data_IF_668812527541
#
_entry.id   IF_668812527541
#
_cell.length_a   1.000
_cell.length_b   1.000
_cell.length_c   1.000
_cell.angle_alpha   90.00
_cell.angle_beta   90.00
_cell.angle_gamma   90.00
#
_symmetry.space_group_name_H-M   'P 1'
#
loop_
_entity.id
_entity.type
_entity.pdbx_description
1 polymer ?
#
# COMPACT_ATOMS: atom_id res chain seq x y z
N UNK A 1 -0.82 -23.33 17.05
CA UNK A 1 -2.07 -22.31 17.37
C UNK A 1 -1.56 -21.01 17.94
N UNK A 2 -0.88 -21.00 19.03
CA UNK A 2 -0.28 -19.56 20.19
C UNK A 2 1.26 -19.04 19.41
N UNK A 3 1.65 -19.84 19.21
CA UNK A 3 3.10 -19.66 18.16
C UNK A 3 2.89 -19.23 16.78
N UNK A 4 1.46 -19.32 16.13
CA UNK A 4 1.54 -19.09 14.70
C UNK A 4 0.78 -17.61 15.18
N UNK A 5 -0.11 -17.58 15.90
CA UNK A 5 -0.76 -16.06 16.01
C UNK A 5 0.33 -14.90 17.00
N UNK A 6 1.35 -15.61 17.86
CA UNK A 6 2.22 -14.58 18.06
C UNK A 6 3.38 -14.17 17.24
N UNK A 7 3.61 -14.73 15.79
CA UNK A 7 4.57 -14.58 14.82
C UNK A 7 3.55 -13.50 14.17
N UNK A 8 2.48 -13.71 13.50
CA UNK A 8 1.67 -13.11 12.77
C UNK A 8 1.71 -11.49 13.48
N UNK A 9 1.48 -11.24 14.78
CA UNK A 9 1.23 -10.06 15.48
C UNK A 9 2.50 -9.37 15.90
N UNK A 10 3.93 -9.97 15.87
CA UNK A 10 5.66 -9.64 15.99
C UNK A 10 5.77 -9.05 14.35
N UNK A 11 5.29 -9.64 13.46
CA UNK A 11 4.86 -9.17 12.07
C UNK A 11 4.52 -7.85 11.82
N UNK A 12 3.30 -7.84 12.23
CA UNK A 12 2.48 -6.73 11.75
C UNK A 12 3.10 -5.48 12.84
N UNK A 13 3.43 -5.62 13.90
CA UNK A 13 4.07 -4.72 14.75
C UNK A 13 5.48 -4.32 14.15
N UNK A 14 6.33 -4.90 13.48
CA UNK A 14 7.53 -4.83 12.81
C UNK A 14 7.26 -4.14 11.64
N UNK A 15 6.24 -4.07 10.78
CA UNK A 15 6.03 -3.52 9.60
C UNK A 15 5.52 -2.43 10.09
N UNK A 16 4.23 -2.32 10.96
CA UNK A 16 3.99 -1.01 11.17
C UNK A 16 5.13 0.13 11.93
N UNK A 17 6.06 -0.09 12.18
CA UNK A 17 6.74 0.44 12.81
C UNK A 17 8.03 0.91 12.28
N UNK A 18 8.59 1.81 11.20
CA UNK A 18 9.67 2.11 10.85
C UNK A 18 11.54 1.72 11.22
N UNK A 19 11.16 2.21 12.75
CA UNK A 19 12.39 2.25 12.98
C UNK A 19 12.46 1.38 14.29
N UNK A 20 11.82 0.44 14.49
CA UNK A 20 11.65 -0.50 15.31
C UNK A 20 12.65 -1.56 14.48
N UNK A 21 13.64 -2.17 15.95
CA UNK A 21 14.18 -3.05 15.72
C UNK A 21 13.78 -4.85 16.14
N UNK A 22 14.44 -5.69 15.51
CA UNK A 22 14.11 -6.98 15.52
C UNK A 22 14.68 -7.29 17.24
N UNK A 23 15.48 -6.72 17.70
CA UNK A 23 15.53 -6.91 19.42
C UNK A 23 14.53 -6.38 20.15
N UNK A 24 13.79 -5.16 19.74
CA UNK A 24 12.83 -4.18 20.19
C UNK A 24 11.39 -5.39 20.53
N UNK A 25 11.29 -5.70 19.36
CA UNK A 25 9.98 -6.56 18.98
C UNK A 25 10.10 -7.98 19.65
N UNK A 26 11.47 -8.87 19.43
CA UNK A 26 11.36 -10.06 20.63
C UNK A 26 11.46 -9.63 21.68
N UNK A 27 11.84 -8.09 22.93
CA UNK A 27 11.34 -7.97 24.13
C UNK A 27 9.83 -7.92 24.43
N UNK A 28 9.43 -6.66 23.33
CA UNK A 28 7.73 -6.60 23.48
C UNK A 28 6.77 -8.22 23.40
N UNK A 29 7.18 -9.20 22.50
CA UNK A 29 6.61 -10.25 21.92
C UNK A 29 7.06 -11.34 23.31
N UNK A 30 8.10 -11.26 24.33
CA UNK A 30 8.69 -12.13 24.59
C UNK A 30 9.49 -13.51 24.48
N UNK A 31 9.80 -12.91 23.29
CA UNK A 31 10.73 -14.61 22.18
C UNK A 31 12.00 -14.04 21.97
N UNK A 32 12.89 -14.97 22.18
CA UNK A 32 14.14 -14.84 21.78
C UNK A 32 14.68 -14.11 20.19
N UNK A 33 15.26 -13.03 20.58
CA UNK A 33 15.77 -12.51 18.99
C UNK A 33 16.15 -12.96 17.64
N UNK A 34 16.69 -14.46 17.74
CA UNK A 34 17.27 -15.81 17.00
C UNK A 34 15.70 -16.63 16.61
N UNK A 35 15.07 -15.96 17.57
CA UNK A 35 13.49 -16.93 17.02
C UNK A 35 12.93 -15.63 15.99
N UNK A 36 12.52 -14.05 16.33
CA UNK A 36 12.40 -13.47 15.83
C UNK A 36 13.16 -12.84 14.52
N UNK A 37 14.53 -13.04 14.49
CA UNK A 37 15.46 -13.34 13.08
C UNK A 37 15.19 -14.00 12.22
N UNK A 38 14.55 -15.32 13.08
CA UNK A 38 14.25 -16.52 11.78
C UNK A 38 13.13 -16.25 11.11
N UNK A 39 12.20 -15.58 11.58
CA UNK A 39 10.69 -15.28 11.13
C UNK A 39 11.13 -14.36 9.96
N UNK A 40 11.75 -13.43 10.13
CA UNK A 40 12.03 -11.68 9.55
C UNK A 40 12.31 -12.44 8.45
N UNK A 41 13.46 -13.05 8.10
CA UNK A 41 13.92 -13.83 6.95
C UNK A 41 13.28 -15.09 6.40
N UNK A 42 12.33 -15.47 6.78
CA UNK A 42 11.66 -16.46 6.46
C UNK A 42 10.56 -15.79 5.46
N UNK A 43 9.73 -14.60 6.42
CA UNK A 43 8.81 -13.88 5.85
C UNK A 43 8.93 -12.72 4.93
N UNK A 44 10.40 -12.30 4.77
CA UNK A 44 10.43 -10.91 4.20
C UNK A 44 10.12 -10.34 4.76
N UNK A 45 10.23 -10.05 6.27
CA UNK A 45 9.38 -8.85 6.53
C UNK A 45 10.02 -7.38 6.56
N UNK A 46 11.75 -7.61 6.36
CA UNK A 46 11.97 -5.86 6.40
C UNK A 46 11.29 -5.45 4.64
N UNK A 47 11.37 -6.36 3.70
CA UNK A 47 10.70 -5.74 2.50
C UNK A 47 9.28 -5.96 2.24
N UNK A 48 8.34 -6.26 3.32
CA UNK A 48 6.72 -6.19 3.76
C UNK A 48 6.81 -4.88 4.62
N UNK A 49 7.97 -4.40 5.47
CA UNK A 49 7.93 -2.93 5.97
C UNK A 49 8.07 -2.06 5.08
N UNK A 50 9.18 -2.07 3.72
CA UNK A 50 9.57 -1.35 3.17
C UNK A 50 7.94 -0.24 1.98
N UNK A 51 7.67 -2.24 2.00
CA UNK A 51 6.20 -2.10 0.75
C UNK A 51 5.20 -1.04 1.97
N UNK A 52 4.83 -1.46 3.15
CA UNK A 52 4.18 -0.79 3.71
C UNK A 52 4.36 0.48 3.77
N UNK A 53 5.33 0.95 4.32
CA UNK A 53 5.67 2.52 4.30
C UNK A 53 6.34 3.09 3.26
N UNK A 54 6.73 2.22 1.96
CA UNK A 54 6.65 2.79 0.57
C UNK A 54 5.32 4.10 0.68
N UNK A 55 4.21 4.37 0.96
CA UNK A 55 3.48 4.64 1.01
C UNK A 55 3.84 6.42 0.49
N UNK A 56 3.02 6.88 -0.51
CA UNK A 56 3.01 8.47 -0.99
C UNK A 56 3.50 9.64 0.39
N UNK A 57 2.88 9.02 1.24
CA UNK A 57 2.93 9.79 2.61
C UNK A 57 4.30 9.53 2.84
N UNK A 58 5.00 8.37 3.25
CA UNK A 58 6.62 8.17 3.54
C UNK A 58 7.19 9.27 2.65
N UNK A 59 7.31 9.17 1.40
CA UNK A 59 8.03 9.35 0.21
C UNK A 59 8.14 11.22 0.37
N UNK A 60 6.73 11.39 0.98
CA UNK A 60 6.78 12.96 1.39
C UNK A 60 7.40 13.50 2.31
N UNK A 61 7.30 12.30 3.13
CA UNK A 61 8.15 12.96 4.63
C UNK A 61 9.63 13.12 4.31
N UNK A 62 10.04 12.10 3.59
CA UNK A 62 11.75 12.04 3.57
C UNK A 62 11.76 13.61 2.68
N UNK A 63 10.56 13.57 1.37
CA UNK A 63 10.98 14.72 0.76
C UNK A 63 11.41 16.12 1.55
N UNK A 64 10.27 15.74 2.35
CA UNK A 64 10.46 17.41 2.91
C UNK A 64 11.82 17.64 4.50
N UNK A 65 12.14 16.41 4.65
CA UNK A 65 13.23 16.20 5.62
C UNK A 65 14.15 16.93 4.65
N UNK A 66 14.41 16.26 3.29
CA UNK A 66 15.64 16.62 2.70
C UNK A 66 15.58 18.24 2.08
N UNK A 67 14.31 18.61 2.12
CA UNK A 67 14.18 20.23 1.53
C UNK A 67 14.67 21.18 3.05
N UNK A 68 14.34 20.79 4.21
CA UNK A 68 14.79 21.19 5.43
C UNK A 68 16.41 21.18 5.21
N UNK A 69 17.07 20.16 5.13
CA UNK A 69 18.34 19.58 5.09
C UNK A 69 18.90 21.01 3.95
N UNK A 70 18.37 20.99 2.45
CA UNK A 70 18.88 22.16 2.34
C UNK A 70 18.66 23.57 2.33
N UNK A 71 17.86 23.55 2.91
CA UNK A 71 17.76 25.15 3.51
C UNK A 71 18.64 25.12 4.31
N UNK A 72 18.75 24.91 5.19
CA UNK A 72 19.61 24.61 6.12
C UNK A 72 21.15 24.76 5.96
N UNK A 73 21.54 25.02 4.10
CA UNK A 73 23.06 24.62 3.75
C UNK A 73 23.10 23.33 3.67
N UNK A 74 23.13 22.46 3.48
CA UNK A 74 23.65 20.78 4.02
C UNK A 74 23.38 20.39 2.36
N UNK A 75 24.20 19.76 1.58
CA UNK A 75 24.08 19.00 0.36
C UNK A 75 22.67 18.10 0.39
N UNK A 76 21.80 17.79 -0.25
CA UNK A 76 21.20 16.79 -0.44
C UNK A 76 21.87 15.09 -0.15
N UNK A 77 21.58 14.58 0.37
CA UNK A 77 21.42 13.15 0.49
C UNK A 77 21.16 12.17 -0.72
N UNK A 78 20.24 12.30 -1.25
CA UNK A 78 19.47 11.77 -2.57
C UNK A 78 19.25 13.13 -3.72
N UNK A 79 18.70 12.79 -4.91
CA UNK A 79 18.09 13.19 -5.59
C UNK A 79 16.85 13.48 -5.88
N UNK A 80 16.12 14.06 -5.49
CA UNK A 80 14.87 15.02 -5.56
C UNK A 80 14.28 14.76 -7.00
N UNK A 81 14.84 14.64 -7.86
CA UNK A 81 13.85 15.10 -9.42
C UNK A 81 14.35 13.46 -10.05
N UNK A 82 15.01 12.76 -9.51
CA UNK A 82 14.68 11.12 -9.92
C UNK A 82 13.79 10.68 -8.70
N UNK A 83 13.83 11.04 -7.59
CA UNK A 83 12.53 10.78 -7.01
C UNK A 83 11.54 11.06 -7.44
N UNK A 84 11.24 12.33 -8.12
CA UNK A 84 10.28 12.70 -8.64
C UNK A 84 9.39 12.32 -10.18
N UNK A 85 10.75 11.57 -10.68
CA UNK A 85 10.03 10.96 -11.86
C UNK A 85 9.37 9.42 -11.59
N UNK A 86 10.04 8.67 -10.44
CA UNK A 86 9.71 7.38 -9.86
C UNK A 86 8.34 7.35 -9.50
N UNK A 87 8.16 8.67 -8.26
CA UNK A 87 6.22 8.66 -8.21
C UNK A 87 5.59 9.19 -8.72
N UNK A 88 5.91 9.77 -10.02
CA UNK A 88 5.35 9.84 -11.00
C UNK A 88 4.98 8.63 -11.82
N UNK A 89 5.84 8.04 -12.22
CA UNK A 89 5.40 6.52 -12.61
C UNK A 89 4.48 5.74 -11.88
N UNK A 90 4.80 5.73 -10.46
CA UNK A 90 3.84 5.55 -9.77
C UNK A 90 2.66 5.57 -9.52
N UNK A 91 2.36 6.89 -9.52
CA UNK A 91 1.01 7.94 -9.70
C UNK A 91 0.26 7.21 -11.15
N UNK A 92 1.04 7.40 -11.82
CA UNK A 92 0.45 6.41 -13.31
C UNK A 92 -0.30 5.31 -12.92
N UNK A 93 0.45 4.04 -12.65
CA UNK A 93 0.17 3.05 -12.09
C UNK A 93 -0.78 3.14 -11.58
N UNK A 94 -1.02 3.62 -10.31
CA UNK A 94 -2.12 4.03 -9.55
C UNK A 94 -3.43 4.34 -9.90
N UNK A 95 -3.12 5.59 -10.75
CA UNK A 95 -3.99 6.37 -11.29
C UNK A 95 -5.16 5.98 -11.88
N UNK A 96 -4.90 4.27 -12.50
CA UNK A 96 -5.89 3.70 -13.25
C UNK A 96 -6.13 2.27 -11.99
N UNK A 97 -7.16 2.69 -11.52
CA UNK A 97 -7.73 1.27 -10.79
C UNK A 97 -7.82 0.55 -12.00
N UNK A 98 -7.36 -0.98 -11.51
CA UNK A 98 -6.97 -2.16 -11.99
C UNK A 98 -8.99 -2.53 -13.18
N UNK A 99 -9.14 -2.49 -13.94
CA UNK A 99 -10.71 -2.75 -14.56
C UNK A 99 -11.25 -3.69 -14.32
N UNK A 100 -10.48 -5.12 -14.10
CA UNK A 100 -11.08 -5.82 -12.93
C UNK A 100 -11.39 -5.86 -11.46
N UNK A 101 -10.64 -5.08 -10.72
CA UNK A 101 -11.40 -4.33 -9.35
C UNK A 101 -12.80 -3.91 -10.02
N UNK A 102 -12.47 -2.48 -10.71
CA UNK A 102 -13.68 -1.66 -10.90
C UNK A 102 -14.75 -2.61 -11.27
N UNK A 103 -14.89 -3.78 -12.22
CA UNK A 103 -15.95 -4.66 -12.56
C UNK A 103 -16.21 -5.19 -11.75
N UNK A 104 -15.59 -6.09 -10.81
CA UNK A 104 -16.34 -6.46 -9.38
C UNK A 104 -16.91 -5.77 -8.59
N UNK A 105 -16.37 -4.07 -7.84
CA UNK A 105 -17.08 -3.59 -7.16
C UNK A 105 -18.71 -2.96 -7.52
N UNK A 106 -18.32 -2.90 -8.79
CA UNK A 106 -19.55 -2.57 -9.86
C UNK A 106 -20.47 -3.71 -9.72
N UNK A 107 -19.98 -4.51 -9.84
CA UNK A 107 -21.05 -5.57 -9.90
C UNK A 107 -21.42 -6.11 -8.53
N UNK A 108 -20.90 -5.91 -7.27
CA UNK A 108 -21.18 -6.16 -5.72
C UNK A 108 -22.27 -5.12 -5.98
N UNK A 109 -22.14 -3.98 -6.43
CA UNK A 109 -22.40 -2.32 -6.57
C UNK A 109 -24.20 -3.24 -7.13
N UNK A 110 -24.48 -3.57 -8.43
CA UNK A 110 -25.05 -3.85 -8.57
C UNK A 110 -25.92 -5.01 -8.28
N UNK A 111 -25.44 -5.93 -7.36
CA UNK A 111 -26.43 -6.79 -6.90
C UNK A 111 -27.04 -6.54 -5.81
N UNK A 112 -26.45 -5.40 -4.79
CA UNK A 112 -27.26 -4.86 -3.46
C UNK A 112 -27.66 -3.68 -4.14
N UNK A 113 -28.16 -3.25 -5.10
CA UNK A 113 -29.31 -2.07 -5.34
C UNK A 113 -30.53 -3.18 -5.60
N UNK A 114 -29.97 -4.53 -6.56
CA UNK A 114 -31.14 -5.42 -7.55
C UNK A 114 -31.90 -5.69 -6.14
N UNK A 115 -30.74 -6.71 -4.69
CA UNK A 115 -32.28 -6.65 -3.54
C UNK A 115 -32.96 -5.40 -3.02
N UNK A 116 -32.66 -4.63 -3.69
CA UNK A 116 -33.76 -3.50 -3.13
C UNK A 116 -34.57 -3.18 -4.02
N UNK A 117 -34.10 -2.37 -5.30
CA UNK A 117 -34.79 -2.84 -6.40
C UNK A 117 -34.33 -2.99 -7.95
N UNK A 118 -34.71 -4.30 -8.11
CA UNK A 118 -34.34 -5.28 -9.50
C UNK A 118 -34.56 -4.45 -10.93
N UNK A 119 -35.57 -2.94 -10.74
CA UNK A 119 -35.56 -2.59 -12.03
C UNK A 119 -34.94 -1.26 -12.44
N UNK A 120 -34.57 -0.92 -10.80
CA UNK A 120 -33.62 0.01 -10.99
C UNK A 120 -32.23 -0.18 -11.02
N UNK A 121 -32.06 -1.33 -10.69
CA UNK A 121 -30.48 -1.83 -10.83
C UNK A 121 -29.99 -2.03 -12.49
N UNK A 122 -31.07 -2.84 -12.88
CA UNK A 122 -31.01 -2.75 -14.47
C UNK A 122 -30.61 -1.22 -15.64
N UNK A 123 -31.57 -0.34 -14.48
CA UNK A 123 -30.94 1.19 -15.33
C UNK A 123 -29.35 1.00 -15.26
N UNK A 124 -28.90 1.24 -14.00
CA UNK A 124 -27.63 1.61 -13.40
C UNK A 124 -26.71 0.72 -13.89
N UNK A 125 -26.71 -0.52 -14.30
CA UNK A 125 -25.67 -1.33 -15.26
C UNK A 125 -25.63 -0.96 -16.64
N UNK A 126 -26.36 -0.34 -17.01
CA UNK A 126 -26.26 0.62 -18.36
C UNK A 126 -24.87 1.29 -18.44
N UNK A 127 -25.31 2.28 -17.47
CA UNK A 127 -24.26 3.38 -16.69
C UNK A 127 -22.63 3.01 -16.09
N UNK A 128 -22.59 1.45 -15.53
CA UNK A 128 -21.61 1.04 -15.05
C UNK A 128 -20.66 0.54 -16.12
N UNK A 129 -21.28 -0.02 -16.87
CA UNK A 129 -20.90 -0.78 -18.36
C UNK A 129 -19.97 0.67 -18.93
N UNK A 130 -20.78 1.24 -19.41
CA UNK A 130 -19.85 2.61 -19.83
C UNK A 130 -19.03 3.58 -19.54
N UNK A 131 -19.10 3.49 -18.04
CA UNK A 131 -18.11 3.77 -17.03
C UNK A 131 -16.77 2.92 -16.75
N UNK A 132 -17.41 1.85 -17.19
CA UNK A 132 -15.73 0.43 -17.67
C UNK A 132 -15.12 0.54 -18.97
N UNK A 133 -16.09 0.96 -19.91
CA UNK A 133 -15.71 1.04 -21.17
C UNK A 133 -14.40 2.61 -21.11
N UNK A 134 -14.97 3.23 -20.69
CA UNK A 134 -14.29 4.54 -20.38
C UNK A 134 -12.75 4.51 -19.40
N UNK A 135 -13.23 3.07 -18.45
CA UNK A 135 -11.76 3.38 -17.61
C UNK A 135 -10.55 2.45 -18.64
N UNK A 136 -11.36 1.58 -19.16
CA UNK A 136 -10.52 0.63 -20.17
C UNK A 136 -9.98 1.42 -21.04
N UNK A 137 -10.55 2.13 -22.00
CA UNK A 137 -10.05 3.09 -23.36
C UNK A 137 -9.29 4.20 -22.65
N UNK A 138 -9.00 4.54 -21.38
CA UNK A 138 -7.78 5.47 -20.58
C UNK A 138 -7.04 4.74 -20.23
N UNK A 139 -6.53 3.78 -20.48
CA UNK A 139 -5.11 2.56 -20.17
C UNK A 139 -4.30 2.48 -21.79
N UNK A 140 -5.01 2.51 -22.63
CA UNK A 140 -4.15 2.55 -23.88
C UNK A 140 -3.83 3.74 -24.42
N UNK A 141 -4.06 4.85 -24.04
CA UNK A 141 -3.32 6.65 -24.50
C UNK A 141 -2.22 6.75 -23.33
#
# INVERSE_FOLDING_TARGET
MAKTQTRLKAEEFYIENLEITLKEVAGHFKVTEKTIGNWAKADNWEQKRLNFHASPTAIKQKLQQEALRVANGEPATFNADAVNKLMAAIDRLNKQADPIVIHKILKELDYFIAEQDPQFAKECTKYHKLFLQLKINNIDK
#
